data_IF_847107728239
#
_entry.id   IF_847107728239
#
_cell.length_a   1.000
_cell.length_b   1.000
_cell.length_c   1.000
_cell.angle_alpha   90.00
_cell.angle_beta   90.00
_cell.angle_gamma   90.00
#
_symmetry.space_group_name_H-M   'P 1'
#
loop_
_entity.id
_entity.type
_entity.pdbx_description
1 polymer ?
#
# COMPACT_ATOMS: atom_id res chain seq x y z
N UNK A 1 -20.65 -14.93 64.91
CA UNK A 1 -21.21 -16.50 65.86
C UNK A 1 -21.80 -17.21 65.05
N UNK A 2 -21.39 -18.39 65.28
CA UNK A 2 -21.80 -19.76 64.31
C UNK A 2 -21.59 -20.14 63.15
N UNK A 3 -21.18 -21.03 62.75
CA UNK A 3 -20.49 -22.46 62.98
C UNK A 3 -20.62 -23.03 62.05
N UNK A 4 -19.06 -23.87 61.92
CA UNK A 4 -18.79 -25.37 61.03
C UNK A 4 -19.95 -26.58 61.12
N UNK A 5 -19.33 -27.12 59.74
CA UNK A 5 -19.41 -28.71 59.50
C UNK A 5 -20.33 -29.04 58.30
N UNK A 6 -19.81 -30.55 57.58
CA UNK A 6 -19.11 -31.42 57.53
C UNK A 6 -18.93 -31.73 56.02
N UNK A 7 -17.68 -32.54 56.50
CA UNK A 7 -17.12 -33.43 55.31
C UNK A 7 -18.62 -34.65 54.78
N UNK A 8 -18.24 -35.25 53.51
CA UNK A 8 -18.38 -36.52 53.03
C UNK A 8 -18.07 -37.13 51.94
N UNK A 9 -17.10 -37.68 51.27
CA UNK A 9 -16.31 -38.75 50.10
C UNK A 9 -17.23 -39.79 49.89
N UNK A 10 -16.69 -40.43 48.75
CA UNK A 10 -17.19 -41.14 47.94
C UNK A 10 -15.50 -41.66 46.77
N UNK A 11 -15.43 -42.92 47.11
CA UNK A 11 -14.27 -43.91 46.30
C UNK A 11 -14.95 -44.70 45.53
N UNK A 12 -14.26 -44.60 44.46
CA UNK A 12 -14.48 -45.91 43.11
C UNK A 12 -13.57 -46.14 42.08
N UNK A 13 -12.52 -47.02 42.53
CA UNK A 13 -11.83 -48.09 41.55
C UNK A 13 -11.59 -47.73 39.97
N UNK A 14 -10.61 -47.69 39.99
CA UNK A 14 -9.48 -48.18 38.83
C UNK A 14 -9.45 -49.15 38.89
N UNK A 15 -9.91 -50.31 37.70
CA UNK A 15 -9.53 -51.61 37.12
C UNK A 15 -8.59 -51.17 35.87
N UNK A 16 -8.25 -52.58 35.35
CA UNK A 16 -6.59 -52.44 35.03
C UNK A 16 -6.59 -53.27 33.78
N UNK A 17 -5.56 -53.50 33.08
CA UNK A 17 -5.03 -54.38 31.83
C UNK A 17 -5.80 -54.13 30.44
N UNK A 18 -4.88 -53.65 29.61
CA UNK A 18 -3.91 -54.41 29.01
C UNK A 18 -4.27 -55.28 27.64
N UNK A 19 -4.25 -55.32 26.48
CA UNK A 19 -2.84 -55.57 26.12
C UNK A 19 -2.27 -55.13 24.61
N UNK A 20 -0.85 -54.44 24.26
CA UNK A 20 -0.79 -54.13 22.83
C UNK A 20 0.39 -55.46 22.47
N UNK A 21 0.36 -56.13 21.43
CA UNK A 21 1.26 -56.91 20.73
C UNK A 21 1.07 -56.61 19.24
N UNK A 22 2.36 -56.73 18.85
CA UNK A 22 2.83 -56.38 17.13
C UNK A 22 2.33 -57.23 15.91
N UNK A 23 2.25 -57.11 14.97
CA UNK A 23 3.08 -57.87 13.62
C UNK A 23 3.76 -56.89 12.68
N UNK A 24 4.19 -57.22 12.44
CA UNK A 24 5.21 -56.32 10.84
C UNK A 24 5.17 -58.00 9.98
N UNK A 25 4.59 -57.78 8.88
CA UNK A 25 5.73 -58.57 7.61
C UNK A 25 5.18 -57.04 6.28
N UNK A 26 6.94 -57.18 5.41
CA UNK A 26 7.04 -56.86 4.70
C UNK A 26 6.64 -57.38 3.51
N UNK A 27 6.48 -56.47 2.02
CA UNK A 27 6.56 -57.28 0.66
C UNK A 27 6.68 -56.47 -0.33
N UNK A 28 7.51 -56.46 -1.24
CA UNK A 28 8.12 -55.43 -2.65
C UNK A 28 7.48 -55.69 -3.93
N UNK A 29 7.35 -54.67 -4.27
CA UNK A 29 7.48 -54.87 -5.59
C UNK A 29 8.26 -53.31 -6.75
N UNK A 30 9.17 -53.72 -7.21
CA UNK A 30 9.89 -52.60 -8.11
C UNK A 30 8.77 -52.14 -9.18
N UNK A 31 9.07 -51.14 -9.56
CA UNK A 31 8.99 -50.93 -11.33
C UNK A 31 9.87 -49.29 -11.49
N UNK A 32 10.83 -49.71 -12.44
CA UNK A 32 11.80 -48.92 -13.27
C UNK A 32 11.92 -47.67 -13.21
N UNK A 33 13.33 -46.89 -13.49
CA UNK A 33 13.67 -45.82 -13.44
C UNK A 33 13.73 -45.74 -15.00
N UNK A 34 12.52 -44.54 -15.39
CA UNK A 34 13.06 -43.74 -16.80
C UNK A 34 14.10 -42.75 -16.62
N UNK A 35 14.91 -42.06 -16.89
CA UNK A 35 16.07 -41.01 -17.06
C UNK A 35 15.89 -40.89 -18.29
N UNK A 36 15.01 -38.76 -17.96
CA UNK A 36 14.96 -38.30 -19.04
C UNK A 36 16.00 -37.14 -18.35
N UNK A 37 17.10 -36.92 -18.95
CA UNK A 37 17.73 -35.57 -18.92
C UNK A 37 16.83 -33.83 -19.55
N UNK A 38 16.84 -33.03 -18.76
CA UNK A 38 16.48 -31.72 -19.31
C UNK A 38 17.09 -30.76 -18.91
N UNK A 39 17.71 -30.29 -20.04
CA UNK A 39 19.45 -29.17 -19.83
C UNK A 39 18.94 -28.08 -19.00
N UNK A 40 20.04 -28.02 -17.92
CA UNK A 40 19.86 -26.72 -16.76
C UNK A 40 20.47 -25.81 -18.19
N UNK A 41 19.82 -24.56 -18.01
CA UNK A 41 19.83 -23.70 -18.95
C UNK A 41 20.99 -22.64 -17.88
N UNK A 42 22.06 -22.09 -18.67
CA UNK A 42 23.49 -21.65 -18.20
C UNK A 42 23.31 -19.87 -18.05
N UNK A 43 21.82 -19.61 -17.55
CA UNK A 43 21.81 -17.96 -17.48
C UNK A 43 21.98 -17.44 -16.36
N UNK A 44 22.46 -18.69 -15.24
CA UNK A 44 22.26 -18.08 -14.34
C UNK A 44 23.75 -17.12 -13.28
N UNK A 45 24.96 -17.70 -14.12
CA UNK A 45 25.84 -16.92 -13.65
C UNK A 45 26.39 -15.53 -13.96
N UNK A 46 25.77 -14.84 -14.79
CA UNK A 46 26.20 -13.11 -14.91
C UNK A 46 26.10 -12.69 -13.81
N UNK A 47 24.63 -12.79 -13.12
CA UNK A 47 24.32 -11.58 -12.13
C UNK A 47 25.67 -11.26 -11.08
N UNK A 48 26.38 -12.15 -9.91
CA UNK A 48 26.77 -12.22 -9.48
C UNK A 48 28.61 -11.04 -9.47
N UNK A 49 28.43 -10.63 -10.91
CA UNK A 49 29.54 -10.34 -10.86
C UNK A 49 29.48 -8.54 -11.35
N UNK A 50 27.88 -8.21 -11.06
CA UNK A 50 27.72 -7.22 -11.86
C UNK A 50 27.52 -5.79 -9.88
N UNK A 51 27.28 -6.76 -9.19
CA UNK A 51 27.55 -5.96 -7.55
C UNK A 51 28.84 -5.60 -7.42
N UNK A 52 29.85 -6.14 -7.50
CA UNK A 52 31.22 -6.03 -6.95
C UNK A 52 31.46 -5.06 -7.95
N UNK A 53 31.40 -4.76 -8.79
CA UNK A 53 31.96 -3.71 -9.52
C UNK A 53 31.28 -1.77 -9.05
N UNK A 54 30.37 -1.83 -8.50
CA UNK A 54 29.76 -0.45 -7.97
C UNK A 54 30.14 0.29 -6.59
N UNK A 55 30.95 -0.63 -6.28
CA UNK A 55 31.55 -0.24 -5.07
C UNK A 55 32.53 -0.19 -4.74
N UNK A 56 33.39 0.14 -5.67
CA UNK A 56 34.89 1.11 -5.44
C UNK A 56 34.47 2.16 -6.34
N UNK A 57 34.20 3.17 -5.98
CA UNK A 57 35.07 4.88 -6.14
C UNK A 57 34.59 5.71 -5.46
N UNK A 58 35.12 5.72 -4.26
CA UNK A 58 34.49 7.21 -3.41
C UNK A 58 36.23 7.18 -2.71
N UNK A 59 36.90 8.07 -3.27
CA UNK A 59 37.82 8.93 -2.51
C UNK A 59 38.93 8.64 -3.08
N UNK A 60 39.35 10.18 -3.43
CA UNK A 60 40.45 11.32 -2.61
C UNK A 60 40.59 12.22 -3.90
N UNK A 61 40.21 13.38 -3.16
CA UNK A 61 41.42 14.56 -3.23
C UNK A 61 40.94 15.62 -2.23
N UNK A 62 41.58 15.80 -1.43
CA UNK A 62 41.88 16.98 -0.24
C UNK A 62 42.53 17.84 -0.85
N UNK A 63 42.66 19.15 -0.90
CA UNK A 63 43.43 20.30 -0.85
C UNK A 63 42.48 21.39 -0.15
N UNK A 64 43.59 21.91 0.96
CA UNK A 64 43.01 22.81 1.93
C UNK A 64 43.55 23.98 1.33
N UNK A 65 43.25 25.14 1.91
CA UNK A 65 43.53 26.21 2.53
C UNK A 65 42.81 27.72 2.21
N UNK A 66 42.50 28.47 3.41
CA UNK A 66 42.71 29.71 3.73
C UNK A 66 41.36 30.59 3.46
N UNK A 67 40.81 31.30 4.76
CA UNK A 67 39.59 32.84 5.25
C UNK A 67 40.28 33.71 4.29
N UNK A 68 39.22 34.37 3.90
CA UNK A 68 38.76 35.68 4.13
C UNK A 68 37.60 36.23 4.51
N UNK A 69 37.23 37.12 5.56
CA UNK A 69 36.01 37.94 5.98
C UNK A 69 35.27 38.98 5.45
N UNK A 70 33.69 38.94 5.73
CA UNK A 70 33.01 40.21 5.88
C UNK A 70 32.00 39.93 4.48
N UNK A 71 30.44 40.31 4.86
CA UNK A 71 29.62 41.01 5.80
C UNK A 71 28.53 40.49 5.38
N UNK A 72 27.30 40.68 6.34
CA UNK A 72 25.93 40.69 6.25
C UNK A 72 25.29 41.84 5.46
N UNK A 73 24.36 42.20 4.74
CA UNK A 73 23.27 42.45 5.24
C UNK A 73 22.05 42.27 6.02
N UNK A 74 21.40 43.50 6.42
CA UNK A 74 20.18 43.46 7.63
C UNK A 74 18.78 43.62 6.79
N UNK A 75 17.71 43.49 7.26
CA UNK A 75 16.18 43.18 7.26
C UNK A 75 15.87 45.10 7.08
N UNK A 76 14.94 44.78 6.19
CA UNK A 76 13.82 46.03 6.54
C UNK A 76 12.71 45.98 5.78
N UNK A 77 11.45 45.58 6.66
CA UNK A 77 10.15 46.59 5.97
C UNK A 77 9.30 46.11 4.91
N UNK A 78 8.23 45.07 4.62
CA UNK A 78 6.75 45.58 4.07
C UNK A 78 5.62 45.14 5.24
N UNK A 79 5.25 46.24 5.91
CA UNK A 79 3.59 45.22 7.00
C UNK A 79 2.50 46.64 6.30
N UNK A 80 1.78 45.97 5.85
CA UNK A 80 -0.15 46.63 6.29
C UNK A 80 -0.58 47.41 4.98
N UNK A 81 -1.39 47.44 5.04
CA UNK A 81 -2.67 48.11 4.38
C UNK A 81 -3.04 48.26 2.83
N UNK A 82 -4.17 48.04 2.48
CA UNK A 82 -5.27 48.90 2.63
C UNK A 82 -6.75 48.05 2.44
N UNK A 83 -7.88 47.93 3.36
CA UNK A 83 -9.16 47.63 2.96
C UNK A 83 -10.04 48.59 2.04
N UNK A 84 -10.78 47.80 1.34
CA UNK A 84 -12.39 48.11 1.39
C UNK A 84 -12.68 49.24 0.63
N UNK A 85 -13.90 49.05 0.11
CA UNK A 85 -14.72 49.62 -0.52
C UNK A 85 -14.68 50.83 -1.87
N UNK A 86 -14.87 51.00 -3.14
CA UNK A 86 -15.47 52.33 -3.91
C UNK A 86 -16.55 51.92 -4.42
N UNK A 87 -17.60 52.07 -3.97
CA UNK A 87 -18.71 52.67 -4.56
C UNK A 87 -18.57 54.32 -5.11
N UNK A 88 -19.23 54.08 -6.62
CA UNK A 88 -19.64 55.39 -7.07
C UNK A 88 -20.67 55.78 -6.64
N UNK A 89 -20.60 57.56 -5.97
CA UNK A 89 -21.44 58.00 -6.07
C UNK A 89 -21.47 59.07 -6.81
N UNK A 90 -22.62 59.11 -8.00
CA UNK A 90 -22.77 60.16 -8.46
C UNK A 90 -23.34 59.93 -9.75
N UNK A 91 -24.99 60.04 -10.07
CA UNK A 91 -25.25 61.47 -10.09
C UNK A 91 -27.08 61.56 -9.71
N UNK A 92 -26.84 62.91 -9.03
CA UNK A 92 -28.34 62.79 -8.71
C UNK A 92 -29.14 64.12 -10.02
N UNK A 93 -29.75 63.88 -10.97
CA UNK A 93 -30.24 64.56 -11.80
C UNK A 93 -31.50 63.60 -11.90
N UNK A 94 -32.73 64.81 -11.84
CA UNK A 94 -34.53 64.46 -11.80
C UNK A 94 -34.91 64.04 -13.06
N UNK A 95 -36.10 63.67 -13.22
CA UNK A 95 -37.04 63.03 -14.36
C UNK A 95 -37.72 62.51 -14.57
N UNK A 96 -38.64 62.66 -13.99
CA UNK A 96 -40.10 61.53 -14.16
C UNK A 96 -40.56 61.12 -15.67
N UNK A 97 -40.63 59.60 -15.64
CA UNK A 97 -41.90 59.14 -16.53
C UNK A 97 -41.61 57.71 -16.89
N UNK A 98 -42.78 56.99 -16.05
CA UNK A 98 -43.65 56.08 -16.74
C UNK A 98 -43.23 54.82 -17.43
N UNK A 99 -42.81 53.72 -17.65
CA UNK A 99 -42.77 52.82 -18.70
C UNK A 99 -42.64 51.33 -18.05
N UNK A 100 -43.56 50.35 -18.09
CA UNK A 100 -43.31 48.76 -17.68
C UNK A 100 -42.00 48.12 -18.45
N UNK A 101 -41.23 47.84 -17.74
CA UNK A 101 -39.90 46.95 -17.85
C UNK A 101 -40.08 46.07 -16.91
N UNK A 102 -40.04 44.60 -17.30
CA UNK A 102 -40.09 43.19 -16.70
C UNK A 102 -38.24 43.51 -16.40
N UNK A 103 -38.30 43.32 -14.76
CA UNK A 103 -36.86 43.15 -14.80
C UNK A 103 -36.24 40.91 -15.24
N UNK A 104 -35.32 41.48 -16.37
CA UNK A 104 -34.70 40.18 -16.60
C UNK A 104 -33.61 40.32 -15.47
N UNK A 105 -33.71 39.13 -14.59
CA UNK A 105 -32.22 38.91 -13.84
C UNK A 105 -30.68 38.79 -15.31
N UNK A 106 -30.04 39.24 -15.04
CA UNK A 106 -28.32 38.86 -15.86
C UNK A 106 -28.06 37.72 -15.52
N UNK A 107 -28.29 36.84 -16.55
CA UNK A 107 -27.65 35.38 -16.40
C UNK A 107 -26.20 35.71 -16.30
N UNK A 108 -25.83 35.70 -14.99
CA UNK A 108 -24.60 34.95 -14.47
C UNK A 108 -23.98 33.68 -15.71
N UNK A 109 -22.87 33.77 -16.48
CA UNK A 109 -21.94 33.25 -17.19
C UNK A 109 -21.34 32.95 -16.18
N UNK A 110 -21.48 31.50 -15.94
CA UNK A 110 -20.50 31.17 -14.79
C UNK A 110 -19.36 30.43 -15.65
N UNK A 111 -18.28 31.12 -16.35
CA UNK A 111 -17.00 31.62 -16.63
C UNK A 111 -16.31 30.53 -15.50
N UNK A 112 -16.28 29.53 -15.17
CA UNK A 112 -15.91 28.84 -14.18
C UNK A 112 -14.15 28.56 -15.21
N UNK A 113 -13.10 28.88 -14.13
CA UNK A 113 -12.06 28.81 -15.70
C UNK A 113 -11.76 27.29 -15.72
N UNK A 114 -11.99 27.02 -17.25
CA UNK A 114 -11.30 25.32 -17.50
C UNK A 114 -9.98 24.98 -17.11
N UNK A 115 -9.64 24.01 -16.49
CA UNK A 115 -8.25 23.74 -15.49
C UNK A 115 -7.74 23.17 -17.12
N UNK A 116 -6.86 23.91 -17.81
CA UNK A 116 -5.75 23.54 -19.00
C UNK A 116 -5.30 21.89 -18.70
N UNK A 117 -6.15 20.83 -19.90
CA UNK A 117 -5.71 20.40 -19.17
C UNK A 117 -3.97 19.89 -19.80
N UNK A 118 -3.12 19.48 -19.05
CA UNK A 118 -1.57 19.50 -19.20
C UNK A 118 -1.29 18.04 -20.33
N UNK A 119 -1.85 18.44 -21.90
CA UNK A 119 -1.77 16.59 -22.49
C UNK A 119 -0.40 16.25 -22.28
N UNK A 120 1.22 16.68 -22.08
CA UNK A 120 1.95 16.25 -21.89
C UNK A 120 2.73 15.53 -21.01
N UNK A 121 1.76 15.49 -19.54
CA UNK A 121 2.74 15.17 -18.52
C UNK A 121 2.15 13.38 -18.57
N UNK A 122 3.63 12.83 -18.05
CA UNK A 122 3.53 11.25 -18.02
C UNK A 122 2.65 10.96 -16.91
N UNK A 123 1.87 9.72 -17.20
CA UNK A 123 1.08 8.96 -16.53
C UNK A 123 1.54 8.67 -14.93
N UNK A 124 0.88 8.64 -14.20
CA UNK A 124 1.23 8.65 -12.74
C UNK A 124 0.07 7.93 -12.11
N UNK A 125 0.58 7.19 -11.24
CA UNK A 125 -0.52 5.85 -10.55
C UNK A 125 -0.47 6.16 -8.82
N UNK A 126 -1.55 6.17 -8.29
CA UNK A 126 -1.93 5.84 -6.87
C UNK A 126 -2.04 4.41 -6.71
N UNK A 127 -0.93 3.85 -6.23
CA UNK A 127 -1.18 2.48 -5.36
C UNK A 127 -1.71 2.41 -3.88
N UNK A 128 -2.93 2.02 -3.93
CA UNK A 128 -3.54 1.92 -2.93
C UNK A 128 -3.67 0.39 -2.01
N UNK A 129 -2.57 0.23 -0.84
CA UNK A 129 -2.75 -1.34 -0.33
C UNK A 129 -3.33 -1.33 0.97
N UNK A 130 -4.78 -1.70 0.73
CA UNK A 130 -6.20 -2.80 1.50
C UNK A 130 -5.92 -3.64 1.95
N UNK A 131 -7.14 -3.77 2.94
CA UNK A 131 -6.92 -5.55 3.05
C UNK A 131 -8.15 -5.36 3.85
N UNK A 132 -8.90 -4.49 4.55
CA UNK A 132 -9.77 -3.99 5.78
C UNK A 132 -9.26 -4.57 7.52
N UNK A 133 -8.91 -5.68 7.29
CA UNK A 133 -8.52 -6.21 8.31
C UNK A 133 -6.98 -5.62 9.16
N UNK A 134 -6.95 -6.01 10.61
CA UNK A 134 -6.04 -5.72 11.08
C UNK A 134 -5.08 -7.00 11.16
N UNK A 135 -4.09 -6.56 10.98
CA UNK A 135 -2.76 -7.76 10.78
C UNK A 135 -3.14 -9.03 9.08
N UNK A 136 -3.94 -8.51 8.68
CA UNK A 136 -3.88 -9.15 7.46
C UNK A 136 -2.67 -9.14 6.19
N UNK A 137 -1.88 -8.37 6.54
CA UNK A 137 -0.56 -7.98 6.09
C UNK A 137 0.07 -6.91 5.04
N UNK A 138 -0.76 -5.53 5.35
CA UNK A 138 -0.37 -4.19 4.30
C UNK A 138 0.22 -3.54 4.54
N UNK A 139 1.32 -3.91 5.33
CA UNK A 139 2.66 -3.24 5.71
C UNK A 139 3.58 -3.59 5.36
N UNK A 140 3.43 -5.44 5.46
CA UNK A 140 4.95 -6.29 4.80
C UNK A 140 4.30 -6.04 3.68
N UNK A 141 3.43 -6.39 2.65
CA UNK A 141 3.61 -6.15 1.34
C UNK A 141 3.78 -4.95 0.68
N UNK A 142 3.41 -3.86 1.46
CA UNK A 142 3.93 -2.39 0.73
C UNK A 142 5.43 -2.10 1.36
N UNK A 143 6.17 -2.56 2.42
CA UNK A 143 7.55 -2.94 2.23
C UNK A 143 8.55 -3.43 1.39
N UNK A 144 7.79 -4.71 1.08
CA UNK A 144 7.55 -5.13 -0.50
C UNK A 144 8.20 -4.90 -1.83
N UNK A 145 6.92 -4.17 -1.88
CA UNK A 145 6.61 -3.26 -2.81
C UNK A 145 7.86 -2.03 -3.00
N UNK A 146 7.60 -1.40 -1.98
CA UNK A 146 9.02 -0.62 -1.88
C UNK A 146 10.37 -0.56 -2.21
N UNK A 147 10.57 -2.02 -1.76
CA UNK A 147 11.85 -2.87 -1.86
C UNK A 147 12.16 -3.02 -3.39
N UNK A 148 10.72 -3.49 -4.32
CA UNK A 148 10.70 -3.90 -5.79
C UNK A 148 11.03 -2.06 -6.40
N UNK A 149 10.61 -1.73 -5.96
CA UNK A 149 10.66 -0.12 -6.45
C UNK A 149 11.73 0.14 -6.45
N UNK A 150 12.61 0.63 -5.34
CA UNK A 150 14.36 0.85 -5.39
C UNK A 150 14.91 -0.59 -6.10
N UNK A 151 14.60 -2.05 -6.53
CA UNK A 151 15.26 -2.94 -7.22
C UNK A 151 15.10 -2.47 -8.35
N UNK A 152 14.02 -1.54 -8.91
CA UNK A 152 14.02 -1.06 -10.21
C UNK A 152 14.30 -0.31 -10.53
N UNK A 153 14.76 0.83 -9.94
CA UNK A 153 15.19 2.29 -9.62
C UNK A 153 13.44 2.88 -9.99
N UNK A 154 12.37 3.18 -9.51
CA UNK A 154 11.25 3.38 -9.64
C UNK A 154 10.94 4.35 -8.57
N UNK A 155 10.87 5.68 -8.95
CA UNK A 155 10.51 6.44 -8.20
C UNK A 155 9.06 6.57 -7.44
N UNK A 156 8.85 6.70 -6.56
CA UNK A 156 7.52 6.78 -5.79
C UNK A 156 7.35 7.62 -4.87
N UNK A 157 6.34 8.18 -3.68
CA UNK A 157 6.44 8.67 -3.34
C UNK A 157 5.40 7.98 -2.36
N UNK A 158 6.23 7.92 -1.33
CA UNK A 158 5.56 6.62 -0.01
C UNK A 158 4.83 7.45 0.82
N UNK A 159 3.50 7.27 1.17
CA UNK A 159 2.40 7.41 2.33
C UNK A 159 2.35 6.46 3.22
N UNK A 160 2.50 6.68 4.48
CA UNK A 160 1.97 5.80 5.58
C UNK A 160 0.59 6.17 6.22
N UNK A 161 -0.96 5.91 5.60
CA UNK A 161 -1.81 6.41 6.07
C UNK A 161 -2.19 5.66 7.66
N UNK A 162 -1.35 4.73 7.94
CA UNK A 162 -1.58 4.26 9.35
C UNK A 162 -1.05 5.07 10.53
N UNK A 163 -1.46 5.65 10.86
CA UNK A 163 -1.34 6.89 11.86
C UNK A 163 -1.17 6.17 13.28
N UNK A 164 -1.99 5.05 13.59
CA UNK A 164 -2.01 3.93 14.72
C UNK A 164 -0.61 3.36 14.74
N UNK A 165 -0.16 2.22 13.65
CA UNK A 165 1.15 1.52 13.60
C UNK A 165 2.41 1.92 12.23
N UNK A 166 3.08 3.12 12.53
CA UNK A 166 3.62 3.66 11.62
C UNK A 166 4.85 2.42 11.12
N UNK A 167 4.07 1.47 10.20
CA UNK A 167 5.32 0.63 10.55
C UNK A 167 6.07 0.68 8.60
N UNK A 168 5.77 1.36 8.19
CA UNK A 168 6.57 2.42 6.99
C UNK A 168 7.51 3.15 7.44
N UNK A 169 7.21 4.09 8.11
CA UNK A 169 8.24 4.89 8.33
C UNK A 169 8.94 5.22 9.35
N UNK A 170 8.91 4.22 10.08
CA UNK A 170 10.05 3.78 10.88
C UNK A 170 11.06 2.88 10.63
N UNK A 171 11.07 2.48 9.26
CA UNK A 171 11.51 1.19 8.30
C UNK A 171 12.16 2.13 7.56
N UNK A 172 11.41 2.77 6.84
CA UNK A 172 11.89 3.37 5.25
C UNK A 172 12.11 4.72 5.66
N UNK A 173 13.55 5.78 5.26
CA UNK A 173 13.15 7.05 4.66
C UNK A 173 12.18 7.31 4.12
N UNK A 174 12.06 9.29 3.75
CA UNK A 174 11.26 9.98 2.83
C UNK A 174 9.50 9.34 2.89
N UNK A 175 9.13 9.17 3.96
CA UNK A 175 8.15 8.45 3.94
C UNK A 175 6.84 9.49 4.49
N UNK A 176 5.81 10.41 3.67
CA UNK A 176 5.33 10.83 4.07
C UNK A 176 4.09 10.38 4.86
N UNK A 177 3.05 11.54 5.64
CA UNK A 177 2.19 10.71 6.33
C UNK A 177 0.98 11.16 5.97
N UNK A 178 -0.12 10.58 5.86
CA UNK A 178 -1.81 11.30 5.33
C UNK A 178 -2.36 10.59 6.47
N UNK A 179 -3.59 11.18 6.37
CA UNK A 179 -4.76 9.85 7.47
C UNK A 179 -6.10 10.70 6.49
N UNK A 180 -7.41 9.38 6.54
CA UNK A 180 -8.28 9.53 6.37
C UNK A 180 -9.39 9.94 7.45
N UNK A 181 -10.17 11.23 7.35
CA UNK A 181 -11.04 11.49 8.11
C UNK A 181 -12.79 11.38 7.93
N UNK A 182 -13.40 11.23 8.68
CA UNK A 182 -14.51 11.54 8.50
C UNK A 182 -14.93 12.68 8.99
N UNK A 183 -14.61 13.16 9.97
CA UNK A 183 -14.43 14.76 10.30
C UNK A 183 -14.33 15.76 8.89
N UNK A 184 -15.35 16.45 7.97
CA UNK A 184 -15.20 17.58 7.21
C UNK A 184 -13.85 18.11 7.07
N UNK A 185 -14.00 18.60 8.33
CA UNK A 185 -12.72 19.74 8.68
C UNK A 185 -11.32 19.20 8.51
N UNK A 186 -10.99 17.84 8.56
CA UNK A 186 -10.00 17.34 8.56
C UNK A 186 -10.04 16.31 7.01
N UNK A 187 -10.63 16.33 6.24
CA UNK A 187 -11.02 15.47 4.62
C UNK A 187 -9.88 15.71 4.04
N UNK A 188 -9.69 17.05 3.93
CA UNK A 188 -8.81 17.63 3.04
C UNK A 188 -6.97 16.87 3.20
N UNK A 189 -7.15 16.28 4.49
CA UNK A 189 -5.67 15.93 4.78
C UNK A 189 -5.29 14.26 3.70
N UNK A 190 -5.97 13.88 3.40
CA UNK A 190 -6.36 12.79 2.50
C UNK A 190 -5.73 13.64 0.68
N UNK A 191 -6.15 15.03 0.63
CA UNK A 191 -5.82 15.09 -0.50
C UNK A 191 -4.39 14.98 -1.33
N UNK A 192 -3.24 15.66 0.30
CA UNK A 192 -1.86 14.94 -0.12
C UNK A 192 -1.83 14.32 -1.46
N UNK A 193 -2.52 13.16 -1.13
CA UNK A 193 -1.88 11.95 -1.76
C UNK A 193 -2.25 12.27 -3.17
N UNK A 194 -3.67 12.97 -3.35
CA UNK A 194 -3.87 13.27 -5.14
C UNK A 194 -2.69 14.51 -5.43
N UNK A 195 -2.69 15.28 -4.50
CA UNK A 195 -1.37 16.23 -4.94
C UNK A 195 -0.09 15.93 -5.36
N UNK A 196 0.51 15.01 -4.53
CA UNK A 196 1.95 13.98 -5.00
C UNK A 196 1.58 13.56 -6.28
N UNK A 197 0.54 12.90 -6.73
CA UNK A 197 -0.12 12.23 -8.21
C UNK A 197 -0.04 13.09 -9.02
N UNK A 198 0.36 14.35 -8.72
CA UNK A 198 0.24 15.15 -10.09
C UNK A 198 1.41 15.28 -10.53
N UNK A 199 2.91 14.94 -9.66
CA UNK A 199 3.95 14.79 -10.17
C UNK A 199 4.77 13.35 -10.21
N UNK A 200 4.16 12.83 -9.03
CA UNK A 200 4.86 10.98 -9.17
C UNK A 200 3.82 10.50 -9.13
N UNK A 201 4.19 8.29 -9.11
CA UNK A 201 3.45 7.67 -8.77
C UNK A 201 3.29 7.55 -7.44
N UNK A 202 2.29 7.27 -6.27
CA UNK A 202 1.95 7.24 -4.95
C UNK A 202 2.07 5.83 -4.79
N UNK A 203 2.86 5.56 -3.38
CA UNK A 203 2.27 3.90 -2.90
C UNK A 203 1.79 4.51 -0.91
N UNK A 204 0.46 3.75 -1.14
CA UNK A 204 -0.34 4.59 -0.10
C UNK A 204 -0.52 3.26 0.98
N UNK A 205 0.00 2.98 2.36
CA UNK A 205 -0.68 2.11 3.06
C UNK A 205 -1.40 2.64 4.01
N UNK A 206 -2.50 1.97 3.90
CA UNK A 206 -3.82 1.90 4.69
C UNK A 206 -3.61 1.55 6.07
N UNK A 207 -4.23 2.20 6.41
CA UNK A 207 -4.80 1.35 8.11
C UNK A 207 -6.06 0.09 7.51
N UNK A 208 -6.21 -0.34 9.47
CA UNK A 208 -7.38 -1.34 9.19
C UNK A 208 -8.48 -0.08 9.03
N UNK A 209 -10.05 -1.00 8.97
CA UNK A 209 -11.21 0.16 9.22
C UNK A 209 -11.23 1.37 8.19
N UNK A 210 -10.80 1.50 7.52
CA UNK A 210 -10.99 2.54 6.48
C UNK A 210 -11.43 2.94 5.64
N UNK A 211 -12.14 1.96 4.95
CA UNK A 211 -12.85 1.93 3.77
C UNK A 211 -13.90 2.65 3.58
N UNK A 212 -14.28 3.11 4.53
CA UNK A 212 -15.77 4.02 4.24
C UNK A 212 -15.15 5.66 4.15
N UNK A 213 -13.80 5.77 5.08
CA UNK A 213 -13.47 7.25 4.48
C UNK A 213 -12.76 7.18 3.68
N UNK A 214 -11.68 6.09 2.79
CA UNK A 214 -11.07 6.41 1.66
C UNK A 214 -12.25 6.27 0.19
N UNK A 215 -13.66 5.62 0.52
CA UNK A 215 -14.42 5.46 -0.30
C UNK A 215 -15.07 7.06 -0.52
N UNK A 216 -15.60 7.55 0.71
CA UNK A 216 -16.40 8.76 0.22
C UNK A 216 -14.97 10.04 -0.17
N UNK A 217 -13.70 9.62 0.15
CA UNK A 217 -12.83 10.51 -0.23
C UNK A 217 -12.52 10.22 -1.78
N UNK A 218 -13.19 9.15 -2.46
CA UNK A 218 -12.61 9.13 -3.58
C UNK A 218 -13.76 9.67 -4.40
N UNK A 219 -15.53 9.37 -3.52
CA UNK A 219 -16.72 9.48 -4.67
C UNK A 219 -17.16 10.64 -4.44
N UNK A 220 -16.37 10.79 -3.32
CA UNK A 220 -17.35 12.30 -3.60
C UNK A 220 -16.54 13.77 -3.85
N UNK A 221 -15.30 13.37 -4.61
CA UNK A 221 -14.62 14.24 -4.95
C UNK A 221 -14.20 14.14 -6.35
N UNK A 222 -15.01 13.18 -7.08
CA UNK A 222 -14.79 12.42 -8.40
C UNK A 222 -13.32 12.32 -8.98
N UNK A 223 -12.49 11.98 -8.00
CA UNK A 223 -11.13 11.69 -8.02
C UNK A 223 -10.90 10.66 -9.24
N UNK A 224 -11.72 9.68 -9.72
CA UNK A 224 -11.67 9.05 -10.65
C UNK A 224 -11.49 9.60 -12.15
N UNK A 225 -12.49 10.81 -12.29
CA UNK A 225 -12.72 11.68 -13.23
C UNK A 225 -11.53 12.80 -13.35
N UNK A 226 -11.27 13.37 -12.15
CA UNK A 226 -10.59 14.03 -12.20
C UNK A 226 -9.01 13.45 -12.54
N UNK A 227 -8.80 11.96 -12.03
CA UNK A 227 -7.63 11.70 -12.42
C UNK A 227 -7.79 11.06 -13.68
N UNK A 228 -8.74 11.02 -14.61
CA UNK A 228 -8.64 10.65 -15.85
C UNK A 228 -8.38 11.78 -16.63
N UNK A 229 -9.38 13.26 -16.48
CA UNK A 229 -8.47 14.38 -17.13
C UNK A 229 -6.67 14.78 -16.61
N UNK A 230 -6.16 14.09 -15.25
CA UNK A 230 -4.63 14.48 -15.48
C UNK A 230 -4.04 13.33 -15.09
N UNK A 231 -4.32 12.52 -16.56
CA UNK A 231 -3.27 11.09 -16.21
C UNK A 231 -2.79 10.41 -15.09
N UNK A 232 -4.00 10.40 -14.04
CA UNK A 232 -3.80 9.80 -12.48
C UNK A 232 -4.24 8.70 -12.61
N UNK A 233 -4.23 7.80 -12.51
CA UNK A 233 -4.68 6.35 -12.55
C UNK A 233 -4.78 5.90 -11.09
N UNK A 234 -6.15 5.23 -10.76
CA UNK A 234 -5.92 4.43 -9.32
C UNK A 234 -5.76 3.06 -9.50
N UNK A 235 -4.81 2.26 -8.65
CA UNK A 235 -4.78 0.82 -8.69
C UNK A 235 -4.79 0.63 -6.96
N UNK A 236 -5.99 -0.44 -6.53
CA UNK A 236 -6.18 -1.34 -5.47
C UNK A 236 -5.41 -2.01 -5.06
N UNK A 237 -4.59 -2.54 -4.57
CA UNK A 237 -4.11 -4.10 -4.17
C UNK A 237 -4.41 -4.27 -2.82
N UNK A 238 -5.76 -5.17 -2.63
CA UNK A 238 -6.44 -5.81 -1.83
C UNK A 238 -5.67 -7.21 -1.40
N UNK A 239 -5.21 -6.75 -0.31
CA UNK A 239 -4.17 -7.85 0.91
C UNK A 239 -5.77 -8.48 1.18
N UNK A 240 -5.62 -9.50 0.31
CA UNK A 240 -6.54 -10.82 1.63
C UNK A 240 -6.01 -11.97 2.28
N UNK A 241 -7.16 -12.29 3.59
CA UNK A 241 -6.51 -13.38 4.53
C UNK A 241 -6.82 -14.54 4.12
N UNK A 242 -7.70 -15.17 3.03
CA UNK A 242 -8.35 -16.34 2.80
C UNK A 242 -9.29 -16.19 3.50
N UNK A 243 -9.66 -15.30 4.48
CA UNK A 243 -11.38 -15.99 4.54
C UNK A 243 -12.84 -15.25 4.35
N UNK A 244 -13.60 -15.61 4.27
CA UNK A 244 -15.01 -15.46 3.41
C UNK A 244 -15.37 -13.64 3.88
N UNK A 245 -14.96 -13.39 4.86
CA UNK A 245 -15.65 -11.96 5.25
C UNK A 245 -13.95 -11.16 4.65
N UNK A 246 -12.94 -11.05 4.28
CA UNK A 246 -11.90 -10.89 3.99
C UNK A 246 -12.36 -10.67 1.78
N UNK A 247 -12.78 -11.74 1.36
CA UNK A 247 -13.59 -11.65 0.29
C UNK A 247 -14.45 -11.09 0.21
N UNK A 248 -15.61 -10.84 0.95
CA UNK A 248 -16.67 -10.10 1.09
C UNK A 248 -15.96 -8.75 0.90
N UNK A 249 -15.16 -7.94 1.46
CA UNK A 249 -14.87 -6.70 1.87
C UNK A 249 -13.94 -6.45 0.19
N UNK A 250 -13.38 -7.82 -0.06
CA UNK A 250 -13.00 -6.91 -1.86
C UNK A 250 -14.06 -7.00 -2.46
N UNK A 251 -15.04 -7.97 -2.35
CA UNK A 251 -16.18 -7.83 -3.38
C UNK A 251 -17.23 -6.95 -3.29
N UNK A 252 -17.22 -5.91 -2.25
CA UNK A 252 -17.61 -4.65 -1.94
C UNK A 252 -16.82 -3.74 -2.58
N UNK A 253 -15.86 -3.58 -2.59
CA UNK A 253 -14.84 -2.75 -3.31
C UNK A 253 -15.01 -2.92 -4.76
N UNK A 254 -15.53 -4.09 -5.23
CA UNK A 254 -15.63 -4.15 -6.69
C UNK A 254 -16.93 -3.87 -6.86
N UNK A 255 -17.83 -4.22 -5.87
CA UNK A 255 -19.68 -2.98 -6.22
C UNK A 255 -19.30 -1.74 -6.36
N UNK A 256 -18.60 -1.38 -5.41
CA UNK A 256 -18.96 0.11 -5.19
C UNK A 256 -17.70 0.95 -6.26
N UNK A 257 -16.62 0.56 -6.70
CA UNK A 257 -15.95 0.74 -8.02
C UNK A 257 -16.07 0.07 -9.26
N UNK A 258 -16.21 -0.56 -9.22
CA UNK A 258 -16.02 -1.23 -10.43
C UNK A 258 -14.73 -1.14 -11.18
N UNK A 259 -14.97 -1.26 -12.67
CA UNK A 259 -13.72 -1.15 -13.48
C UNK A 259 -13.25 -0.10 -13.63
N UNK A 260 -13.71 1.37 -12.89
CA UNK A 260 -12.97 2.55 -12.82
C UNK A 260 -11.92 2.89 -12.05
N UNK A 261 -11.48 1.89 -11.14
CA UNK A 261 -10.26 1.39 -10.47
C UNK A 261 -10.24 0.09 -10.87
N UNK A 262 -8.51 0.34 -11.24
CA UNK A 262 -7.83 -1.19 -11.11
C UNK A 262 -7.86 -1.98 -9.86
N UNK A 263 -8.24 -2.93 -9.71
CA UNK A 263 -8.62 -3.89 -8.76
C UNK A 263 -7.11 -5.15 -8.77
N UNK A 264 -6.59 -5.21 -7.41
CA UNK A 264 -5.72 -6.24 -7.58
C UNK A 264 -6.18 -7.67 -6.63
N UNK A 265 -6.51 -8.37 -6.52
CA UNK A 265 -6.91 -9.35 -5.18
C UNK A 265 -5.30 -10.09 -4.91
N UNK A 266 -4.91 -9.75 -3.84
CA UNK A 266 -3.66 -10.30 -2.85
C UNK A 266 -3.82 -11.36 -2.24
N UNK A 267 -3.52 -12.64 -3.23
CA UNK A 267 -3.50 -13.63 -2.20
C UNK A 267 -2.12 -14.01 -1.15
N UNK A 268 -2.29 -13.55 0.12
CA UNK A 268 -1.63 -14.17 1.09
C UNK A 268 -0.99 -15.21 1.46
N UNK A 269 -0.08 -15.78 0.92
CA UNK A 269 0.35 -17.17 1.55
C UNK A 269 1.04 -16.66 2.69
N UNK A 270 1.24 -15.73 3.70
CA UNK A 270 2.01 -15.67 4.79
C UNK A 270 0.32 -16.37 5.78
N UNK A 271 -0.66 -15.89 5.33
CA UNK A 271 -2.23 -16.49 6.50
C UNK A 271 -2.94 -17.04 6.15
N UNK A 272 -3.04 -17.84 4.49
CA UNK A 272 -3.90 -18.58 3.72
C UNK A 272 -2.98 -19.44 2.81
N UNK A 273 -2.74 -20.75 3.11
CA UNK A 273 -1.99 -21.75 2.44
C UNK A 273 -2.51 -22.29 1.01
N UNK A 274 -4.27 -22.54 1.75
CA UNK A 274 -5.03 -23.19 0.27
C UNK A 274 -6.17 -21.98 0.23
N UNK A 275 -5.78 -21.64 -1.53
CA UNK A 275 -6.85 -20.74 -1.71
C UNK A 275 -8.07 -21.49 -2.88
N UNK A 276 -8.20 -22.91 -2.69
CA UNK A 276 -9.46 -23.81 -3.56
C UNK A 276 -10.16 -22.99 -2.73
N UNK A 277 -10.79 -22.80 -1.55
CA UNK A 277 -12.72 -22.39 -1.07
C UNK A 277 -12.79 -21.16 -1.53
N UNK A 278 -12.04 -20.43 -1.84
CA UNK A 278 -12.48 -18.96 -2.40
C UNK A 278 -12.18 -18.77 -3.61
N UNK A 279 -11.17 -19.58 -4.80
CA UNK A 279 -11.29 -19.60 -5.83
C UNK A 279 -12.69 -20.30 -6.62
N UNK A 280 -13.42 -21.08 -5.68
CA UNK A 280 -14.38 -22.14 -6.08
C UNK A 280 -15.98 -21.01 -5.20
N UNK A 281 -15.81 -20.34 -4.22
CA UNK A 281 -17.02 -19.31 -3.84
C UNK A 281 -17.65 -18.92 -4.99
N UNK A 282 -19.05 -18.99 -4.92
CA UNK A 282 -20.08 -18.58 -6.21
C UNK A 282 -19.57 -17.18 -6.09
N UNK A 283 -19.51 -15.94 -5.55
CA UNK A 283 -19.63 -14.79 -5.48
C UNK A 283 -18.06 -14.29 -6.11
N UNK A 284 -17.16 -15.00 -5.92
CA UNK A 284 -15.70 -14.56 -6.33
C UNK A 284 -15.56 -14.67 -7.61
N UNK A 285 -16.19 -16.02 -7.97
CA UNK A 285 -16.19 -17.00 -9.76
C UNK A 285 -17.26 -15.70 -10.16
N UNK A 286 -18.29 -15.02 -9.97
CA UNK A 286 -18.95 -13.92 -10.72
C UNK A 286 -18.51 -13.22 -10.61
N UNK A 287 -17.49 -12.29 -9.52
CA UNK A 287 -16.73 -11.29 -9.74
C UNK A 287 -16.23 -11.15 -10.75
N UNK A 288 -15.24 -12.29 -10.82
CA UNK A 288 -13.99 -12.70 -12.48
C UNK A 288 -14.63 -12.98 -13.50
N UNK A 289 -15.82 -12.77 -13.43
CA UNK A 289 -16.31 -12.98 -14.97
C UNK A 289 -17.36 -10.98 -15.22
N UNK A 290 -17.46 -10.85 -13.70
CA UNK A 290 -18.14 -9.49 -13.99
C UNK A 290 -16.97 -8.18 -14.31
N UNK A 291 -15.89 -8.10 -13.52
CA UNK A 291 -15.09 -7.13 -13.33
C UNK A 291 -13.60 -8.18 -13.70
N UNK A 292 -13.03 -6.87 -14.05
CA UNK A 292 -11.50 -6.94 -14.74
C UNK A 292 -10.40 -6.90 -13.86
N UNK A 293 -10.36 -7.56 -12.69
CA UNK A 293 -9.19 -7.74 -11.40
C UNK A 293 -8.30 -8.47 -11.87
N UNK A 294 -6.83 -8.13 -11.05
CA UNK A 294 -5.69 -9.11 -11.20
C UNK A 294 -5.84 -9.89 -9.71
N UNK A 295 -5.44 -11.03 -9.83
CA UNK A 295 -4.93 -11.86 -8.58
C UNK A 295 -3.48 -12.17 -9.09
N UNK A 296 -3.34 -11.93 -7.86
CA UNK A 296 -1.31 -12.72 -7.73
C UNK A 296 -1.31 -13.29 -6.42
N UNK A 297 -0.39 -14.27 -6.26
CA UNK A 297 0.34 -14.92 -5.30
C UNK A 297 1.31 -14.46 -4.53
N UNK A 298 0.74 -13.50 -3.27
CA UNK A 298 2.26 -12.94 -2.58
C UNK A 298 3.00 -14.07 -1.61
N UNK A 299 3.99 -14.25 -2.01
CA UNK A 299 4.71 -15.52 -0.91
C UNK A 299 4.50 -15.50 0.31
N UNK A 300 5.05 -16.73 1.45
CA UNK A 300 4.94 -16.91 2.48
C UNK A 300 6.17 -16.40 3.06
N UNK A 301 6.09 -15.65 3.96
CA UNK A 301 7.26 -15.34 4.53
C UNK A 301 7.66 -16.16 5.66
N UNK A 302 9.06 -16.54 5.99
CA UNK A 302 9.32 -17.46 7.40
C UNK A 302 9.09 -16.62 8.57
N UNK A 303 8.72 -17.52 9.47
CA UNK A 303 8.51 -16.93 11.12
C UNK A 303 9.29 -16.10 11.70
N UNK A 304 10.42 -16.82 11.28
CA UNK A 304 11.76 -16.57 12.12
C UNK A 304 12.31 -14.83 11.77
N UNK A 305 12.61 -15.05 10.54
CA UNK A 305 13.11 -14.09 9.73
C UNK A 305 12.39 -12.97 9.61
N UNK A 306 10.86 -13.18 9.22
CA UNK A 306 9.86 -11.99 9.95
C UNK A 306 9.78 -11.32 11.02
N UNK A 307 9.61 -11.83 12.07
CA UNK A 307 9.84 -11.17 13.53
C UNK A 307 11.28 -11.10 14.02
N UNK A 308 12.42 -11.22 13.28
CA UNK A 308 13.47 -10.53 13.80
C UNK A 308 13.83 -9.34 13.24
N UNK A 309 12.90 -9.33 11.81
CA UNK A 309 13.26 -7.97 11.10
C UNK A 309 12.08 -7.09 11.28
N UNK A 310 10.76 -7.55 11.94
CA UNK A 310 10.50 -6.84 12.51
C UNK A 310 10.63 -6.00 13.78
N UNK A 311 11.18 -6.89 14.49
CA UNK A 311 11.82 -6.43 16.07
C UNK A 311 13.01 -5.11 15.57
N UNK A 312 13.62 -5.50 14.78
CA UNK A 312 14.88 -4.38 14.27
C UNK A 312 14.58 -3.48 13.59
N UNK A 313 13.53 -3.16 13.38
CA UNK A 313 12.52 -2.05 12.18
C UNK A 313 13.88 -2.05 11.31
N UNK A 314 14.06 -3.12 10.63
CA UNK A 314 14.97 -2.68 9.40
C UNK A 314 14.66 -3.34 8.25
N UNK A 315 14.95 -2.41 6.96
CA UNK A 315 14.32 -3.08 5.90
C UNK A 315 14.73 -4.39 5.48
N UNK A 316 14.16 -5.07 4.03
CA UNK A 316 14.78 -6.67 3.71
C UNK A 316 15.95 -6.71 3.13
N UNK A 317 16.46 -5.55 2.39
CA UNK A 317 17.78 -4.81 1.92
C UNK A 317 18.70 -5.10 3.64
N UNK A 318 18.69 -4.47 4.26
CA UNK A 318 19.35 -3.94 5.73
C UNK A 318 19.59 -5.84 6.11
N UNK A 319 18.39 -6.08 6.54
CA UNK A 319 18.37 -7.67 7.37
C UNK A 319 18.95 -8.86 6.39
N UNK A 320 19.41 -8.20 5.47
CA UNK A 320 20.73 -9.48 4.65
C UNK A 320 22.04 -8.92 5.10
N UNK A 321 22.34 -7.82 5.17
CA UNK A 321 23.95 -7.91 5.78
C UNK A 321 24.10 -7.81 7.09
N UNK A 322 22.97 -7.62 8.01
CA UNK A 322 23.16 -7.84 9.92
C UNK A 322 23.62 -9.63 9.84
N UNK A 323 23.97 -9.59 11.24
CA UNK A 323 24.55 -10.83 11.60
C UNK A 323 23.90 -11.70 12.49
N UNK A 324 22.65 -10.46 13.15
CA UNK A 324 21.45 -11.49 13.28
C UNK A 324 20.73 -12.43 12.19
N UNK A 325 20.52 -12.40 11.17
CA UNK A 325 20.69 -13.43 10.05
C UNK A 325 21.14 -14.36 9.75
N UNK A 326 21.64 -15.58 9.90
CA UNK A 326 22.54 -16.28 9.17
C UNK A 326 22.43 -16.27 8.08
N UNK A 327 23.37 -17.11 7.45
CA UNK A 327 23.81 -18.06 6.11
C UNK A 327 22.24 -18.09 5.16
N UNK A 328 21.59 -18.78 5.84
CA UNK A 328 20.36 -19.36 5.42
C UNK A 328 19.26 -18.43 5.57
N UNK A 329 19.14 -18.05 6.83
CA UNK A 329 18.23 -16.91 6.62
C UNK A 329 18.51 -15.61 5.87
N UNK A 330 19.42 -15.46 5.53
CA UNK A 330 19.86 -14.46 4.54
C UNK A 330 18.95 -14.99 3.06
N UNK A 331 19.35 -16.18 2.78
CA UNK A 331 18.89 -17.11 1.38
C UNK A 331 17.78 -16.70 1.36
N UNK A 332 16.77 -16.87 2.76
CA UNK A 332 15.04 -16.94 2.60
C UNK A 332 14.78 -15.87 2.41
N UNK A 333 15.75 -14.45 3.10
CA UNK A 333 14.79 -13.17 2.33
C UNK A 333 14.88 -12.86 1.37
N UNK A 334 16.02 -13.86 0.41
CA UNK A 334 16.35 -13.36 -0.96
C UNK A 334 15.28 -14.04 -1.74
N UNK A 335 15.19 -15.21 -1.51
CA UNK A 335 13.83 -16.17 -2.10
C UNK A 335 12.75 -15.48 -2.16
N UNK A 336 12.55 -15.01 -0.81
CA UNK A 336 11.21 -14.28 -0.79
C UNK A 336 10.98 -12.88 -1.66
N UNK A 337 11.90 -11.57 -1.62
CA UNK A 337 11.67 -10.93 -2.55
C UNK A 337 11.99 -11.33 -3.84
N UNK A 338 12.67 -11.93 -4.30
CA UNK A 338 12.32 -12.66 -5.38
C UNK A 338 11.29 -13.12 -6.32
N UNK A 339 10.39 -13.68 -5.31
CA UNK A 339 8.87 -14.14 -5.88
C UNK A 339 8.28 -13.31 -5.79
N UNK A 340 8.14 -12.27 -4.50
CA UNK A 340 7.15 -11.13 -4.66
C UNK A 340 7.45 -10.53 -5.29
N UNK A 341 8.50 -10.13 -6.29
CA UNK A 341 8.95 -9.05 -7.40
C UNK A 341 8.15 -9.74 -8.56
N UNK A 342 8.42 -10.81 -8.63
CA UNK A 342 8.13 -11.89 -9.70
C UNK A 342 6.38 -11.66 -9.43
N UNK A 343 5.65 -11.42 -8.56
CA UNK A 343 4.46 -11.34 -8.39
C UNK A 343 4.04 -9.94 -8.84
N UNK A 344 4.47 -9.12 -8.46
CA UNK A 344 4.43 -7.86 -9.20
C UNK A 344 4.78 -7.54 -10.25
N UNK A 345 6.23 -7.54 -11.19
CA UNK A 345 6.36 -7.25 -11.72
C UNK A 345 5.12 -8.24 -13.07
N UNK A 346 4.81 -9.94 -12.92
CA UNK A 346 3.69 -10.02 -13.80
C UNK A 346 2.66 -9.35 -13.83
N UNK A 347 1.34 -8.27 -12.94
CA UNK A 347 1.06 -7.59 -13.21
C UNK A 347 1.22 -6.26 -14.52
N UNK A 348 2.51 -6.01 -14.13
CA UNK A 348 2.84 -5.00 -15.52
C UNK A 348 2.01 -3.89 -14.66
N UNK A 349 1.50 -3.71 -13.31
CA UNK A 349 1.09 -2.28 -13.24
C UNK A 349 1.64 -0.89 -12.46
N UNK A 350 3.17 -1.64 -12.45
CA UNK A 350 3.81 -0.67 -11.51
C UNK A 350 5.03 -0.30 -12.82
N UNK A 351 4.63 1.14 -12.87
CA UNK A 351 5.92 1.78 -13.78
C UNK A 351 6.68 2.69 -12.79
#
# INVERSE_FOLDING_TARGET
MRKRRDKKTNNSLLDSRQVNQNVVIDDRNKLDIGKDKLPINTEITNWQQEIDRNTINSQLANSTVSSKAMTQPTIDDWQQEIDGNILPKDALEGGEINGNQQLSQPRLENNFPVFKTNKSKKPTTIHIIDGEKGGCGKSFICRAFIEYCNSTARDMMIIDADISNRDIEKIYPNVEMAFFSDDEKQAYEADKIFDFAFDKSVLVNLPAQVYGNVTNWIQRNDLVNLGKDNSINFIKWFVATGGVDSVNFFLKSLDDFGNDITHVFVKNYGLCDNWEYVETMPEFVDAAQKYNFYAIDFPKFPFWERNTIDRLEITFTDAILRPELKIVSKQRVKNFLQFAYKAFAKTGLIE
#
